data_IF_762955824563
#
_entry.id   IF_762955824563
#
_cell.length_a   1.000
_cell.length_b   1.000
_cell.length_c   1.000
_cell.angle_alpha   90.00
_cell.angle_beta   90.00
_cell.angle_gamma   90.00
#
_symmetry.space_group_name_H-M   'P 1'
#
loop_
_entity.id
_entity.type
_entity.pdbx_description
1 polymer ?
#
# COMPACT_ATOMS: atom_id res chain seq x y z
N UNK A 1 -54.70 49.80 7.86
CA UNK A 1 -54.17 48.42 8.00
C UNK A 1 -53.41 47.10 6.92
N UNK A 2 -54.03 46.87 5.93
CA UNK A 2 -53.86 46.17 5.18
C UNK A 2 -52.68 46.40 4.36
N UNK A 3 -52.05 47.19 4.24
CA UNK A 3 -50.69 47.33 3.64
C UNK A 3 -49.74 47.21 4.94
N UNK A 4 -50.06 47.85 5.72
CA UNK A 4 -49.03 47.46 7.07
C UNK A 4 -49.06 45.92 7.55
N UNK A 5 -50.18 44.92 7.40
CA UNK A 5 -50.08 43.51 7.48
C UNK A 5 -49.11 42.99 6.49
N UNK A 6 -49.46 43.43 5.12
CA UNK A 6 -48.75 42.84 4.09
C UNK A 6 -46.99 42.98 4.35
N UNK A 7 -46.93 44.26 4.82
CA UNK A 7 -45.20 44.72 4.72
C UNK A 7 -44.73 43.99 5.79
N UNK A 8 -45.44 43.45 7.38
CA UNK A 8 -44.88 42.99 8.32
C UNK A 8 -45.18 41.59 7.93
N UNK A 9 -45.52 40.42 6.76
CA UNK A 9 -45.57 39.28 6.31
C UNK A 9 -44.37 39.31 5.56
N UNK A 10 -43.76 40.03 4.46
CA UNK A 10 -43.13 40.22 3.53
C UNK A 10 -41.83 40.10 5.11
N UNK A 11 -41.33 41.31 5.58
CA UNK A 11 -40.08 40.59 6.82
C UNK A 11 -40.60 39.89 7.42
N UNK A 12 -41.51 39.20 7.55
CA UNK A 12 -41.63 37.89 8.61
C UNK A 12 -40.78 36.68 7.70
N UNK A 13 -41.53 36.72 6.25
CA UNK A 13 -40.98 35.75 4.78
C UNK A 13 -39.47 36.11 4.76
N UNK A 14 -38.54 37.54 4.70
CA UNK A 14 -37.53 37.27 4.60
C UNK A 14 -36.58 36.64 5.59
N UNK A 15 -37.11 36.72 7.07
CA UNK A 15 -36.44 36.15 8.25
C UNK A 15 -36.81 34.32 8.56
N UNK A 16 -37.97 34.19 7.67
CA UNK A 16 -38.09 32.90 8.08
C UNK A 16 -36.92 32.26 6.78
N UNK A 17 -36.66 32.65 5.73
CA UNK A 17 -35.66 31.91 4.32
C UNK A 17 -34.36 32.57 5.20
N UNK A 18 -34.28 33.50 5.70
CA UNK A 18 -32.57 33.78 6.30
C UNK A 18 -31.96 32.97 7.25
N UNK A 19 -31.03 32.25 6.79
CA UNK A 19 -30.27 31.47 7.83
C UNK A 19 -29.80 32.03 9.28
N UNK A 20 -30.89 31.07 10.15
CA UNK A 20 -30.01 31.73 11.56
C UNK A 20 -28.76 32.32 12.48
N UNK A 21 -27.42 31.40 11.13
CA UNK A 21 -26.54 31.85 11.40
C UNK A 21 -25.88 32.50 10.69
N UNK A 22 -25.09 33.99 11.40
CA UNK A 22 -24.63 34.78 10.68
C UNK A 22 -23.35 34.26 9.87
N UNK A 23 -23.62 33.77 8.29
CA UNK A 23 -22.38 33.10 7.75
C UNK A 23 -21.40 34.00 7.69
N UNK A 24 -20.30 33.92 7.87
CA UNK A 24 -18.51 35.01 7.31
C UNK A 24 -18.44 34.40 6.01
N UNK A 25 -19.47 35.29 5.47
CA UNK A 25 -19.34 35.23 3.77
C UNK A 25 -17.90 35.04 3.12
N UNK A 26 -16.74 35.95 3.67
CA UNK A 26 -15.58 35.95 3.62
C UNK A 26 -14.37 34.92 3.70
N UNK A 27 -14.71 34.35 4.49
CA UNK A 27 -14.12 32.88 5.49
C UNK A 27 -14.43 31.85 4.61
N UNK A 28 -15.83 31.64 3.90
CA UNK A 28 -16.16 30.55 3.45
C UNK A 28 -16.07 30.74 2.12
N UNK A 29 -16.01 31.85 1.15
CA UNK A 29 -15.04 31.98 0.12
C UNK A 29 -13.60 32.12 -0.44
N UNK A 30 -13.07 32.22 1.22
CA UNK A 30 -11.83 32.15 1.28
C UNK A 30 -11.51 30.11 1.30
N UNK A 31 -12.26 29.81 1.63
CA UNK A 31 -12.65 28.33 2.00
C UNK A 31 -12.88 28.07 1.10
N UNK A 32 -13.56 27.81 0.16
CA UNK A 32 -13.93 27.57 -1.31
C UNK A 32 -12.54 27.49 -2.19
N UNK A 33 -12.09 28.46 -2.09
CA UNK A 33 -10.61 29.19 -3.02
C UNK A 33 -9.28 27.89 -2.75
N UNK A 34 -9.31 28.18 -1.14
CA UNK A 34 -8.68 26.76 -0.71
C UNK A 34 -8.71 25.16 -1.14
N UNK A 35 -10.15 24.81 -0.66
CA UNK A 35 -10.34 23.57 -1.55
C UNK A 35 -10.23 23.46 -2.80
N UNK A 36 -10.78 24.44 -3.66
CA UNK A 36 -10.33 24.09 -5.10
C UNK A 36 -9.10 24.42 -5.52
N UNK A 37 -7.97 24.61 -4.73
CA UNK A 37 -6.39 24.88 -4.96
C UNK A 37 -6.31 23.58 -4.80
N UNK A 38 -6.71 22.63 -3.63
CA UNK A 38 -6.29 21.74 -3.07
C UNK A 38 -6.74 20.47 -3.33
N UNK A 39 -8.33 20.93 -4.62
CA UNK A 39 -8.08 19.98 -5.24
C UNK A 39 -7.71 19.71 -6.53
N UNK A 40 -7.14 20.77 -7.04
CA UNK A 40 -6.31 20.86 -8.16
C UNK A 40 -4.83 20.04 -8.31
N UNK A 41 -4.33 20.21 -6.89
CA UNK A 41 -3.08 19.82 -6.90
C UNK A 41 -3.51 18.50 -6.24
N UNK A 42 -4.57 18.11 -5.65
CA UNK A 42 -4.55 16.50 -5.55
C UNK A 42 -4.66 15.72 -6.99
N UNK A 43 -5.58 16.09 -7.87
CA UNK A 43 -5.71 15.66 -9.26
C UNK A 43 -4.39 15.96 -10.40
N UNK A 44 -3.34 16.95 -10.18
CA UNK A 44 -1.91 16.65 -10.33
C UNK A 44 -1.50 15.45 -10.01
N UNK A 45 -1.17 15.11 -8.77
CA UNK A 45 -0.67 14.26 -7.76
C UNK A 45 -1.40 13.13 -8.51
N UNK A 46 -2.31 13.00 -8.71
CA UNK A 46 -3.36 11.64 -8.93
C UNK A 46 -2.80 11.37 -10.25
N UNK A 47 -2.48 12.25 -11.46
CA UNK A 47 -1.66 11.98 -12.46
C UNK A 47 -0.52 11.58 -12.83
N UNK A 48 0.25 12.31 -12.20
CA UNK A 48 1.97 11.77 -12.23
C UNK A 48 2.17 10.23 -11.53
N UNK A 49 1.25 10.12 -10.34
CA UNK A 49 1.16 8.57 -9.72
C UNK A 49 0.60 7.73 -10.41
N UNK A 50 -0.38 7.97 -11.31
CA UNK A 50 -0.56 7.41 -12.17
C UNK A 50 0.27 6.65 -13.57
N UNK A 51 1.19 7.67 -14.08
CA UNK A 51 2.06 8.06 -14.85
C UNK A 51 3.12 6.48 -13.91
N UNK A 52 3.68 7.31 -12.95
CA UNK A 52 4.65 6.36 -12.20
C UNK A 52 4.30 4.94 -12.29
N UNK A 53 3.24 4.24 -11.41
CA UNK A 53 2.50 2.98 -11.50
C UNK A 53 2.75 2.10 -13.12
N UNK A 54 2.01 3.43 -13.81
CA UNK A 54 2.28 2.76 -15.39
C UNK A 54 3.46 1.88 -15.89
N UNK A 55 4.63 3.19 -15.12
CA UNK A 55 5.80 2.77 -15.94
C UNK A 55 6.68 1.30 -14.55
N UNK A 56 6.65 1.60 -13.52
CA UNK A 56 6.72 -0.09 -12.75
C UNK A 56 6.17 -0.70 -13.04
N UNK A 57 4.79 -0.91 -13.80
CA UNK A 57 4.06 -2.05 -13.92
C UNK A 57 4.67 -2.61 -15.31
N UNK A 58 5.77 -1.72 -16.49
CA UNK A 58 6.20 -1.70 -17.41
C UNK A 58 7.38 -2.49 -17.27
N UNK A 59 8.47 -1.95 -16.24
CA UNK A 59 9.27 -2.53 -15.64
C UNK A 59 9.38 -3.96 -15.39
N UNK A 60 8.04 -3.86 -14.10
CA UNK A 60 7.63 -5.46 -13.64
C UNK A 60 7.33 -6.71 -14.43
N UNK A 61 6.40 -6.05 -15.88
CA UNK A 61 6.15 -7.02 -16.59
C UNK A 61 7.39 -7.06 -17.37
N UNK A 62 8.24 -6.91 -17.68
CA UNK A 62 9.89 -7.37 -18.45
C UNK A 62 10.22 -7.95 -17.64
N UNK A 63 10.73 -8.39 -16.14
CA UNK A 63 11.11 -8.82 -15.55
C UNK A 63 10.44 -10.21 -15.27
N UNK A 64 9.22 -10.12 -15.44
CA UNK A 64 8.19 -11.02 -15.08
C UNK A 64 8.44 -12.18 -16.28
N UNK A 65 8.04 -11.91 -17.56
CA UNK A 65 8.59 -12.20 -18.74
C UNK A 65 9.91 -12.87 -18.86
N UNK A 66 11.16 -12.30 -18.26
CA UNK A 66 12.25 -13.20 -18.14
C UNK A 66 12.40 -14.22 -17.48
N UNK A 67 11.56 -13.79 -15.97
CA UNK A 67 11.49 -15.22 -15.32
C UNK A 67 11.03 -16.26 -15.84
N UNK A 68 9.87 -15.95 -16.00
CA UNK A 68 8.74 -17.07 -17.24
C UNK A 68 9.37 -17.72 -18.28
N UNK A 69 10.36 -16.96 -18.83
CA UNK A 69 11.62 -17.71 -19.84
C UNK A 69 12.63 -18.44 -19.20
N UNK A 70 12.97 -18.45 -17.67
CA UNK A 70 13.56 -19.27 -17.40
C UNK A 70 13.59 -20.42 -17.30
N UNK A 71 14.03 -21.65 -17.23
CA UNK A 71 13.40 -22.90 -17.28
C UNK A 71 14.18 -23.34 -15.55
N UNK A 72 13.22 -22.52 -14.50
CA UNK A 72 13.84 -22.28 -12.77
C UNK A 72 13.99 -24.37 -12.87
N UNK A 73 12.91 -24.68 -12.99
CA UNK A 73 13.09 -26.75 -12.73
C UNK A 73 14.04 -26.88 -13.22
N UNK A 74 14.87 -27.07 -14.56
CA UNK A 74 15.87 -27.66 -15.11
C UNK A 74 17.10 -26.82 -14.37
N UNK A 75 17.13 -25.60 -14.10
CA UNK A 75 18.77 -25.08 -13.37
C UNK A 75 18.77 -25.47 -11.69
N UNK A 76 17.48 -26.07 -11.36
CA UNK A 76 17.63 -26.34 -9.72
C UNK A 76 18.12 -27.77 -9.52
N UNK A 77 17.45 -28.62 -10.80
CA UNK A 77 18.04 -30.10 -10.56
C UNK A 77 19.70 -30.07 -11.13
N UNK A 78 20.08 -29.26 -12.04
CA UNK A 78 21.45 -29.16 -12.49
C UNK A 78 22.06 -28.88 -11.11
N UNK A 79 21.87 -27.42 -10.27
CA UNK A 79 22.76 -27.00 -9.19
C UNK A 79 22.78 -28.43 -8.26
N UNK A 80 21.44 -29.26 -8.16
CA UNK A 80 21.02 -30.58 -6.88
C UNK A 80 22.19 -31.24 -7.47
N UNK A 81 22.03 -31.40 -8.63
CA UNK A 81 23.27 -32.87 -9.25
C UNK A 81 24.50 -31.92 -8.73
N UNK A 82 24.91 -30.85 -9.16
CA UNK A 82 25.89 -30.50 -8.95
C UNK A 82 26.59 -30.89 -7.24
N UNK A 83 25.94 -29.82 -6.52
CA UNK A 83 25.79 -30.35 -4.82
C UNK A 83 25.97 -31.94 -4.71
N UNK A 84 25.38 -33.07 -5.24
CA UNK A 84 25.70 -33.98 -5.33
C UNK A 84 27.00 -34.60 -5.53
N UNK A 85 27.44 -34.29 -6.51
CA UNK A 85 28.50 -34.73 -7.54
C UNK A 85 29.85 -34.11 -6.45
N UNK A 86 29.76 -32.90 -6.04
CA UNK A 86 31.16 -32.28 -5.14
C UNK A 86 30.58 -33.44 -3.66
N UNK A 87 29.58 -33.69 -3.18
CA UNK A 87 29.73 -34.75 -1.92
C UNK A 87 30.25 -35.27 -2.42
N UNK A 88 29.49 -36.36 -3.22
CA UNK A 88 30.55 -37.00 -3.49
C UNK A 88 31.93 -37.56 -3.62
N UNK A 89 32.42 -36.63 -4.16
CA UNK A 89 33.73 -35.83 -4.62
C UNK A 89 34.36 -36.03 -3.14
N UNK A 90 34.10 -34.91 -2.45
CA UNK A 90 34.64 -34.90 -1.24
C UNK A 90 34.85 -36.32 -0.19
N UNK A 91 33.74 -37.30 -0.53
CA UNK A 91 33.74 -38.19 -0.08
C UNK A 91 34.81 -39.43 -0.39
N UNK A 92 35.00 -39.34 -1.96
CA UNK A 92 36.06 -40.10 -2.27
C UNK A 92 37.19 -39.60 -1.85
N UNK A 93 37.68 -38.52 -1.77
CA UNK A 93 38.81 -37.85 -1.43
C UNK A 93 39.00 -37.95 -0.23
N UNK A 94 38.17 -37.92 0.94
CA UNK A 94 38.62 -38.56 2.34
C UNK A 94 38.86 -40.25 1.93
N UNK A 95 38.11 -41.25 1.57
CA UNK A 95 38.47 -42.21 1.23
C UNK A 95 40.01 -42.49 0.62
N UNK A 96 40.10 -41.82 -0.23
CA UNK A 96 41.41 -41.67 -1.13
C UNK A 96 42.97 -41.33 0.16
N UNK A 97 42.52 -40.42 0.70
CA UNK A 97 43.48 -39.96 1.76
C UNK A 97 43.53 -41.47 2.56
N UNK A 98 42.35 -42.39 3.09
CA UNK A 98 42.64 -42.95 3.82
C UNK A 98 43.63 -44.23 3.07
N UNK A 99 43.17 -44.61 2.35
CA UNK A 99 43.95 -45.56 1.56
C UNK A 99 45.07 -45.37 1.29
N UNK A 100 45.61 -44.09 0.90
CA UNK A 100 47.07 -44.25 0.82
C UNK A 100 47.79 -44.21 2.07
N UNK A 101 47.20 -43.89 3.22
CA UNK A 101 47.68 -43.47 4.72
C UNK A 101 48.12 -45.31 4.54
N UNK A 102 46.89 -46.08 4.33
CA UNK A 102 46.94 -47.46 4.73
C UNK A 102 48.72 -47.67 3.41
N UNK A 103 48.52 -47.59 2.79
CA UNK A 103 49.00 -47.95 0.98
C UNK A 103 50.76 -47.78 1.79
N UNK A 104 50.96 -46.54 2.52
CA UNK A 104 51.81 -45.96 3.06
C UNK A 104 52.38 -46.84 4.25
N UNK A 105 51.81 -47.77 5.30
CA UNK A 105 51.67 -48.06 6.70
C UNK A 105 52.26 -49.16 6.10
N UNK A 106 51.41 -50.53 4.92
CA UNK A 106 51.68 -51.14 4.49
C UNK A 106 53.02 -51.45 3.75
N UNK A 107 53.63 -50.36 2.70
CA UNK A 107 54.77 -49.98 2.85
C UNK A 107 55.76 -50.04 3.58
N UNK A 108 55.72 -49.24 4.35
CA UNK A 108 56.63 -49.43 5.71
C UNK A 108 57.10 -51.51 6.05
N UNK A 109 55.72 -51.75 6.24
CA UNK A 109 55.66 -52.92 6.65
C UNK A 109 56.39 -53.75 5.94
N UNK A 110 56.50 -53.73 4.76
CA UNK A 110 56.80 -55.12 3.49
C UNK A 110 58.19 -54.50 3.35
N UNK A 111 58.02 -53.34 3.32
CA UNK A 111 59.92 -53.08 3.01
C UNK A 111 60.60 -53.41 4.13
N UNK A 112 60.38 -54.38 5.41
CA UNK A 112 61.58 -54.53 6.82
C UNK A 112 61.54 -56.10 6.20
N UNK A 113 61.21 -56.63 5.09
CA UNK A 113 61.17 -58.22 4.50
C UNK A 113 62.53 -57.90 3.67
N UNK A 114 62.84 -57.20 3.24
CA UNK A 114 64.24 -56.89 1.98
C UNK A 114 65.26 -56.51 2.88
N UNK A 115 65.21 -56.45 4.24
CA UNK A 115 66.25 -55.76 5.05
C UNK A 115 66.46 -57.27 6.21
N UNK A 116 65.63 -58.24 5.95
CA UNK A 116 66.17 -58.98 7.04
C UNK A 116 66.14 -60.19 6.19
N UNK A 117 67.08 -61.37 6.26
CA UNK A 117 67.70 -62.33 5.82
C UNK A 117 66.82 -64.15 5.91
N UNK A 118 65.87 -63.75 6.24
CA UNK A 118 64.82 -64.67 6.65
C UNK A 118 63.83 -64.68 5.12
N UNK A 119 64.08 -65.60 4.66
CA UNK A 119 63.22 -66.26 3.27
C UNK A 119 62.05 -66.66 3.90
N UNK A 120 60.99 -66.22 2.41
CA UNK A 120 59.55 -67.18 2.59
C UNK A 120 59.49 -68.04 3.38
N UNK A 121 60.25 -69.25 3.32
CA UNK A 121 60.10 -70.29 3.95
C UNK A 121 60.08 -69.91 5.54
N UNK A 122 59.90 -68.47 5.90
CA UNK A 122 60.00 -68.01 7.55
C UNK A 122 58.90 -67.50 7.31
N UNK A 123 57.96 -67.39 7.21
CA UNK A 123 56.47 -66.30 6.51
C UNK A 123 56.09 -66.86 7.85
N UNK A 124 56.15 -67.81 8.91
CA UNK A 124 55.24 -67.99 9.96
C UNK A 124 55.98 -67.41 11.26
N UNK A 125 57.09 -66.85 10.99
CA UNK A 125 57.88 -66.05 12.22
C UNK A 125 57.04 -64.68 12.68
N UNK A 126 57.33 -64.96 13.77
CA UNK A 126 56.47 -63.88 14.57
C UNK A 126 57.21 -62.11 14.69
N UNK A 127 58.16 -62.31 13.85
CA UNK A 127 58.66 -60.65 13.83
C UNK A 127 58.30 -60.42 12.26
N UNK A 128 58.36 -61.50 11.15
CA UNK A 128 58.05 -60.98 10.00
C UNK A 128 56.67 -61.23 9.29
N UNK A 129 55.36 -62.15 10.13
CA UNK A 129 54.04 -62.57 9.47
C UNK A 129 53.52 -61.12 9.12
N UNK A 130 53.64 -59.87 10.34
CA UNK A 130 52.78 -58.82 10.18
C UNK A 130 53.69 -58.07 8.40
N UNK A 131 55.14 -58.53 8.09
CA UNK A 131 54.94 -57.93 6.86
C UNK A 131 54.22 -58.38 5.59
N UNK A 132 54.06 -60.29 5.54
CA UNK A 132 53.82 -61.08 4.88
C UNK A 132 52.24 -60.68 4.58
N UNK A 133 51.26 -60.54 5.78
CA UNK A 133 50.28 -60.35 5.62
C UNK A 133 49.99 -58.61 5.11
N UNK A 134 50.87 -57.78 5.53
CA UNK A 134 51.07 -56.36 4.72
C UNK A 134 51.02 -56.50 3.22
N UNK A 135 52.02 -57.12 2.90
CA UNK A 135 52.21 -57.65 1.37
C UNK A 135 51.09 -57.54 0.71
N UNK A 136 49.75 -58.52 0.94
CA UNK A 136 48.71 -59.15 0.51
C UNK A 136 47.42 -57.95 0.86
N UNK A 137 47.30 -57.03 1.58
CA UNK A 137 46.88 -56.14 2.04
C UNK A 137 47.17 -55.18 1.11
N UNK A 138 48.52 -54.55 1.07
CA UNK A 138 48.92 -53.62 -0.28
C UNK A 138 48.35 -53.71 -1.61
N UNK A 139 48.29 -55.05 -2.10
CA UNK A 139 47.82 -55.43 -3.63
C UNK A 139 46.33 -54.76 -2.98
N UNK A 140 45.60 -55.51 -2.24
CA UNK A 140 44.24 -55.02 -2.22
C UNK A 140 43.93 -53.51 -2.16
N UNK A 141 44.68 -52.89 -1.36
CA UNK A 141 44.97 -51.13 -1.29
C UNK A 141 45.67 -50.46 -2.44
N UNK A 142 45.99 -51.18 -3.41
CA UNK A 142 46.66 -50.58 -4.60
C UNK A 142 45.66 -51.13 -5.41
N UNK A 143 44.85 -51.95 -5.92
CA UNK A 143 43.48 -52.16 -6.28
C UNK A 143 42.32 -51.29 -5.76
N UNK A 144 42.19 -50.92 -5.29
CA UNK A 144 41.59 -49.74 -3.96
C UNK A 144 41.63 -48.37 -4.46
N UNK A 145 42.68 -48.23 -4.66
CA UNK A 145 43.26 -46.70 -5.12
C UNK A 145 43.11 -46.54 -6.78
N UNK A 146 43.57 -47.55 -7.21
CA UNK A 146 43.02 -47.32 -8.77
C UNK A 146 42.21 -47.17 -9.49
N UNK A 147 40.87 -47.85 -8.50
CA UNK A 147 39.55 -47.62 -8.54
C UNK A 147 38.94 -46.31 -8.31
N UNK A 148 38.85 -45.93 -6.95
CA UNK A 148 38.88 -44.52 -6.46
C UNK A 148 39.09 -43.76 -7.39
N UNK A 149 40.88 -43.55 -8.16
CA UNK A 149 41.10 -42.48 -8.56
C UNK A 149 40.50 -42.51 -10.18
N UNK A 150 39.80 -43.75 -10.11
CA UNK A 150 39.48 -43.65 -11.39
C UNK A 150 38.25 -42.95 -11.23
N UNK A 151 37.30 -43.40 -10.45
CA UNK A 151 36.08 -42.65 -10.10
C UNK A 151 35.99 -41.40 -9.66
N UNK A 152 36.64 -40.76 -9.15
CA UNK A 152 37.38 -39.53 -8.59
C UNK A 152 37.74 -38.55 -10.09
N UNK A 153 38.13 -38.94 -10.94
CA UNK A 153 38.76 -37.94 -12.22
C UNK A 153 37.50 -38.37 -12.92
N UNK A 154 36.14 -39.12 -13.12
CA UNK A 154 35.12 -39.45 -13.86
C UNK A 154 34.15 -38.32 -12.96
N UNK A 155 34.51 -38.21 -11.53
CA UNK A 155 33.43 -37.38 -11.50
C UNK A 155 33.87 -35.74 -11.39
N UNK A 156 35.24 -35.76 -11.49
CA UNK A 156 36.07 -34.42 -12.03
C UNK A 156 35.61 -33.79 -13.20
N UNK A 157 35.57 -34.63 -14.24
CA UNK A 157 34.96 -34.42 -15.65
C UNK A 157 33.79 -33.89 -15.82
N UNK A 158 33.01 -34.60 -15.01
CA UNK A 158 31.60 -34.31 -14.90
C UNK A 158 30.77 -32.73 -14.36
N UNK A 159 31.96 -32.48 -13.47
CA UNK A 159 31.85 -31.32 -12.69
C UNK A 159 32.27 -30.33 -13.84
N UNK A 160 33.62 -30.53 -14.34
CA UNK A 160 33.92 -29.36 -15.17
C UNK A 160 33.27 -29.34 -16.72
N UNK A 161 32.43 -30.82 -16.69
CA UNK A 161 31.26 -30.83 -18.27
C UNK A 161 30.41 -29.53 -17.51
N UNK A 162 29.51 -29.97 -16.38
CA UNK A 162 28.17 -28.81 -16.08
C UNK A 162 28.63 -27.34 -15.58
N UNK A 163 30.20 -26.69 -16.12
CA UNK A 163 30.54 -25.68 -15.82
C UNK A 163 29.62 -24.71 -14.37
N UNK A 164 29.66 -25.16 -13.10
CA UNK A 164 29.53 -24.97 -12.08
C UNK A 164 29.39 -23.34 -12.04
N UNK A 165 30.36 -22.62 -12.39
CA UNK A 165 30.55 -21.22 -12.31
C UNK A 165 29.72 -20.07 -12.94
N UNK A 166 28.98 -20.92 -14.39
CA UNK A 166 27.92 -20.46 -14.82
C UNK A 166 26.35 -20.69 -13.97
N UNK A 167 26.77 -21.89 -13.28
CA UNK A 167 25.31 -22.06 -13.22
C UNK A 167 24.85 -21.70 -12.00
N UNK A 168 25.78 -21.07 -11.10
CA UNK A 168 25.74 -20.33 -10.15
C UNK A 168 25.51 -18.97 -10.61
N UNK A 169 26.13 -18.48 -11.48
CA UNK A 169 25.88 -17.06 -11.82
C UNK A 169 24.50 -17.00 -12.22
N UNK A 170 23.77 -18.00 -12.88
CA UNK A 170 22.59 -18.09 -13.65
C UNK A 170 21.66 -18.41 -11.96
N UNK A 171 21.65 -19.07 -11.20
CA UNK A 171 21.01 -19.31 -10.16
C UNK A 171 20.74 -17.31 -9.60
N UNK A 172 21.77 -17.00 -9.11
CA UNK A 172 22.12 -15.42 -8.42
C UNK A 172 21.52 -14.15 -9.48
N UNK A 173 21.41 -14.54 -10.46
CA UNK A 173 20.54 -13.56 -11.78
C UNK A 173 19.70 -13.83 -11.33
N UNK A 174 18.77 -15.08 -11.41
CA UNK A 174 17.99 -15.39 -11.22
C UNK A 174 17.15 -14.55 -9.85
N UNK A 175 17.49 -15.17 -9.05
CA UNK A 175 16.96 -14.74 -7.43
C UNK A 175 17.42 -12.88 -7.47
N UNK A 176 18.08 -12.44 -8.22
CA UNK A 176 18.35 -10.83 -7.81
C UNK A 176 17.09 -9.99 -9.11
N UNK A 177 16.81 -11.02 -9.96
CA UNK A 177 15.95 -10.79 -10.98
C UNK A 177 14.13 -11.03 -10.30
N UNK A 178 14.23 -12.11 -9.27
CA UNK A 178 13.07 -11.89 -9.04
C UNK A 178 12.71 -11.39 -7.52
N UNK A 179 13.61 -10.96 -6.56
CA UNK A 179 13.70 -10.12 -5.80
C UNK A 179 13.72 -8.72 -6.92
N UNK A 180 13.69 -8.30 -7.65
CA UNK A 180 13.65 -6.83 -8.05
C UNK A 180 12.54 -7.07 -8.55
N UNK A 181 11.79 -7.76 -8.89
CA UNK A 181 10.04 -8.41 -9.72
C UNK A 181 8.98 -8.08 -8.42
N UNK A 182 9.72 -8.44 -7.42
CA UNK A 182 8.88 -8.27 -6.10
C UNK A 182 8.35 -6.99 -5.70
N UNK A 183 9.83 -6.48 -5.38
CA UNK A 183 10.00 -5.01 -5.01
C UNK A 183 9.26 -4.28 -5.82
N UNK A 184 9.11 -4.04 -7.22
CA UNK A 184 8.56 -3.29 -8.03
C UNK A 184 6.41 -3.63 -8.16
N UNK A 185 6.43 -5.19 -7.86
CA UNK A 185 5.26 -5.75 -7.48
C UNK A 185 4.45 -5.06 -6.21
N UNK A 186 5.73 -4.63 -5.35
CA UNK A 186 5.02 -4.12 -3.87
C UNK A 186 4.93 -2.39 -4.69
N UNK A 187 5.85 -2.09 -4.82
CA UNK A 187 5.74 -0.84 -5.31
C UNK A 187 4.50 -0.66 -6.17
N UNK A 188 4.27 -1.13 -7.09
CA UNK A 188 2.56 -0.59 -7.85
C UNK A 188 1.80 -1.20 -6.72
N UNK A 189 1.37 -1.92 -6.08
CA UNK A 189 0.31 -1.94 -5.16
C UNK A 189 0.38 -0.69 -3.97
N UNK A 190 1.85 -0.17 -3.69
CA UNK A 190 1.44 1.04 -2.73
C UNK A 190 1.03 2.25 -3.30
N UNK A 191 1.08 2.49 -4.96
CA UNK A 191 0.91 3.57 -5.63
C UNK A 191 -0.38 3.28 -5.82
N UNK A 192 -1.26 2.31 -5.81
CA UNK A 192 -2.98 2.16 -5.61
C UNK A 192 -3.18 2.20 -4.55
N UNK A 193 -2.72 2.24 -3.50
CA UNK A 193 -3.01 2.37 -2.35
C UNK A 193 -3.03 4.40 -2.28
N UNK A 194 -1.79 4.73 -2.60
CA UNK A 194 -2.04 6.07 -2.94
C UNK A 194 -2.64 6.86 -3.52
N UNK A 195 -3.25 6.33 -4.89
CA UNK A 195 -4.10 6.34 -5.38
C UNK A 195 -5.50 6.64 -4.83
N UNK A 196 -6.21 5.19 -4.23
CA UNK A 196 -7.02 5.02 -3.50
C UNK A 196 -7.25 6.29 -2.46
N UNK A 197 -6.33 6.57 -1.67
CA UNK A 197 -6.44 7.85 -1.08
C UNK A 197 -6.67 8.93 -1.36
N UNK A 198 -5.62 9.63 -2.39
CA UNK A 198 -5.72 10.71 -3.50
C UNK A 198 -7.24 10.57 -3.90
N UNK A 199 -8.17 9.96 -4.22
CA UNK A 199 -9.10 9.37 -5.27
C UNK A 199 -10.51 10.16 -3.79
N UNK A 200 -10.19 9.37 -2.60
CA UNK A 200 -11.04 9.70 -1.62
C UNK A 200 -11.10 11.13 -0.77
N UNK A 201 -9.86 11.15 -0.81
CA UNK A 201 -9.48 13.10 -0.68
C UNK A 201 -10.48 14.43 -1.16
N UNK A 202 -10.18 13.56 -2.75
CA UNK A 202 -10.99 14.59 -3.81
C UNK A 202 -12.32 14.60 -3.71
N UNK A 203 -13.13 13.64 -3.89
CA UNK A 203 -14.28 13.61 -3.46
C UNK A 203 -14.86 13.74 -1.60
N UNK A 204 -14.35 14.04 -1.15
CA UNK A 204 -14.69 14.68 0.48
C UNK A 204 -14.19 16.16 -0.15
N UNK A 205 -13.25 16.76 -0.74
CA UNK A 205 -13.41 18.05 -0.94
C UNK A 205 -14.37 18.36 -1.76
N UNK A 206 -14.63 17.42 -3.02
CA UNK A 206 -16.07 18.01 -4.05
C UNK A 206 -16.95 18.33 -2.98
N UNK A 207 -17.27 17.02 -2.07
CA UNK A 207 -18.80 17.65 -1.37
C UNK A 207 -18.49 18.73 -0.26
N UNK A 208 -17.67 18.76 0.18
CA UNK A 208 -17.12 19.93 1.25
C UNK A 208 -17.48 21.66 -0.01
N UNK A 209 -16.89 21.26 -1.17
CA UNK A 209 -17.17 22.72 -2.30
C UNK A 209 -18.60 22.63 -2.05
N UNK A 210 -19.17 21.53 -2.29
CA UNK A 210 -20.75 22.02 -2.97
C UNK A 210 -21.08 22.45 -1.68
N UNK A 211 -21.01 21.86 -0.23
CA UNK A 211 -21.75 22.28 0.86
C UNK A 211 -21.33 23.85 1.19
N UNK A 212 -20.21 24.22 0.38
CA UNK A 212 -19.90 25.25 1.23
C UNK A 212 -20.74 26.50 -0.47
N UNK A 213 -20.78 26.04 -1.17
CA UNK A 213 -21.24 26.55 -2.66
C UNK A 213 -22.76 26.81 -2.42
N UNK A 214 -23.83 25.91 -1.74
CA UNK A 214 -24.88 25.81 -1.14
C UNK A 214 -25.07 26.74 -0.30
N UNK A 215 -23.93 27.25 0.88
CA UNK A 215 -24.06 28.35 1.86
C UNK A 215 -24.03 29.41 1.45
N UNK A 216 -23.21 29.84 0.23
CA UNK A 216 -22.92 31.24 -0.39
C UNK A 216 -24.19 31.50 -1.02
N UNK A 217 -24.45 30.50 -1.88
CA UNK A 217 -26.03 30.75 -2.97
C UNK A 217 -27.35 31.14 -1.78
N UNK A 218 -27.04 30.49 -0.71
CA UNK A 218 -28.08 30.73 0.52
C UNK A 218 -28.24 31.87 0.64
N UNK A 219 -26.57 32.58 1.28
CA UNK A 219 -26.32 33.97 1.44
C UNK A 219 -26.78 35.37 0.55
N UNK A 220 -26.21 34.89 -0.43
CA UNK A 220 -26.63 35.63 -1.93
C UNK A 220 -27.94 35.88 -1.93
N UNK A 221 -28.95 35.13 -2.14
CA UNK A 221 -30.75 34.65 -1.67
C UNK A 221 -30.85 36.27 -0.95
N UNK A 222 -30.58 36.04 0.58
CA UNK A 222 -31.07 35.93 1.63
C UNK A 222 -30.51 37.52 1.91
N UNK A 223 -29.50 37.88 1.29
CA UNK A 223 -28.51 39.42 1.39
C UNK A 223 -29.52 40.43 2.23
N UNK A 224 -30.03 41.00 1.40
CA UNK A 224 -30.88 42.00 1.89
C UNK A 224 -31.58 41.81 3.43
N UNK A 225 -32.24 40.71 3.50
CA UNK A 225 -32.22 40.48 4.96
C UNK A 225 -31.58 40.26 5.84
N UNK A 226 -30.08 39.79 5.41
CA UNK A 226 -28.82 39.78 6.64
C UNK A 226 -28.15 40.74 6.68
N UNK A 227 -28.29 41.68 5.61
CA UNK A 227 -27.33 42.96 5.84
C UNK A 227 -28.15 44.27 6.41
N UNK A 228 -29.16 44.24 6.69
CA UNK A 228 -30.42 45.08 7.11
C UNK A 228 -31.29 44.43 8.00
N UNK A 229 -30.99 43.39 8.56
CA UNK A 229 -31.55 42.38 9.62
C UNK A 229 -32.05 43.45 11.10
N UNK A 230 -31.26 44.09 11.43
CA UNK A 230 -31.25 45.12 12.62
C UNK A 230 -32.70 46.18 12.27
N UNK A 231 -32.49 46.90 11.06
CA UNK A 231 -33.21 47.95 10.05
C UNK A 231 -34.81 47.36 9.99
N UNK A 232 -34.86 45.50 9.31
CA UNK A 232 -36.28 45.10 9.26
C UNK A 232 -36.53 44.83 10.63
N UNK A 233 -35.74 44.95 12.00
CA UNK A 233 -36.27 44.24 13.10
C UNK A 233 -37.19 45.58 13.34
N UNK A 234 -36.33 46.91 13.50
CA UNK A 234 -37.11 48.11 13.44
C UNK A 234 -38.44 48.57 13.32
N UNK A 235 -38.05 48.28 11.77
CA UNK A 235 -39.60 48.66 10.66
C UNK A 235 -40.72 47.73 11.12
N UNK A 236 -39.79 46.35 11.59
CA UNK A 236 -41.49 45.59 11.96
C UNK A 236 -41.88 45.81 13.44
N UNK A 237 -41.07 46.44 14.24
CA UNK A 237 -41.84 46.65 15.56
C UNK A 237 -42.31 48.11 15.37
N UNK A 238 -41.79 49.36 14.22
CA UNK A 238 -42.70 50.16 14.24
C UNK A 238 -43.63 49.64 13.51
N UNK A 239 -44.32 49.22 12.15
CA UNK A 239 -45.13 48.67 11.65
C UNK A 239 -46.34 48.12 12.96
N UNK A 240 -45.69 47.17 13.91
CA UNK A 240 -46.56 46.80 14.40
C UNK A 240 -47.02 47.58 15.98
N UNK A 241 -46.37 48.58 16.32
CA UNK A 241 -46.81 49.73 16.77
C UNK A 241 -47.75 50.79 15.92
N UNK A 242 -47.80 50.91 15.15
CA UNK A 242 -48.92 52.07 14.04
C UNK A 242 -50.35 50.65 14.20
N UNK A 243 -49.84 49.27 13.56
CA UNK A 243 -51.15 49.03 13.58
C UNK A 243 -51.92 48.75 14.62
N UNK A 244 -51.25 48.52 16.06
CA UNK A 244 -51.95 48.52 17.48
C UNK A 244 -52.82 49.50 17.87
N UNK A 245 -51.68 50.86 17.08
CA UNK A 245 -52.10 52.25 17.37
C UNK A 245 -53.84 52.40 17.13
N UNK A 246 -53.91 51.98 15.39
CA UNK A 246 -55.09 52.50 15.01
C UNK A 246 -55.91 51.52 15.16
N UNK A 247 -55.88 49.75 15.40
CA UNK A 247 -56.66 49.01 15.79
C UNK A 247 -57.41 49.84 16.98
N UNK A 248 -56.64 50.68 17.58
CA UNK A 248 -57.23 51.00 18.86
C UNK A 248 -58.05 51.99 18.29
N UNK A 249 -57.31 53.04 17.77
CA UNK A 249 -58.23 54.26 17.49
C UNK A 249 -59.89 53.76 16.27
N UNK A 250 -59.74 52.42 16.10
CA UNK A 250 -60.83 52.24 15.24
C UNK A 250 -61.71 51.19 16.33
N UNK A 251 -61.36 51.16 17.36
CA UNK A 251 -62.55 50.97 18.40
C UNK A 251 -62.96 51.90 19.11
N UNK A 252 -62.20 52.60 19.22
CA UNK A 252 -62.59 54.23 20.03
C UNK A 252 -63.54 54.68 19.07
N UNK A 253 -63.55 54.57 17.33
CA UNK A 253 -64.23 55.44 16.74
C UNK A 253 -65.71 54.44 16.66
N UNK A 254 -65.41 53.20 16.72
CA UNK A 254 -66.42 52.05 16.96
C UNK A 254 -67.60 52.54 17.87
N UNK A 255 -67.41 52.62 19.28
CA UNK A 255 -67.26 53.05 20.52
C UNK A 255 -68.29 54.28 20.27
N UNK A 256 -68.08 55.61 19.75
CA UNK A 256 -68.59 56.47 19.15
C UNK A 256 -69.84 56.48 18.49
N UNK A 257 -69.19 55.55 17.15
CA UNK A 257 -70.88 55.49 16.31
C UNK A 257 -71.69 54.98 17.17
N UNK A 258 -71.58 54.17 17.87
CA UNK A 258 -72.66 53.12 18.53
C UNK A 258 -73.21 54.43 19.31
N UNK A 259 -72.72 55.33 20.48
CA UNK A 259 -73.11 55.59 21.07
C UNK A 259 -73.95 57.13 20.88
N UNK A 260 -73.35 57.64 19.42
CA UNK A 260 -74.19 58.52 18.98
C UNK A 260 -75.52 57.71 18.00
N UNK A 261 -75.33 56.40 17.75
CA UNK A 261 -76.45 55.54 17.12
C UNK A 261 -77.46 55.35 18.23
N UNK A 262 -77.35 55.28 19.19
CA UNK A 262 -77.78 55.26 20.33
C UNK A 262 -78.86 56.70 20.94
N UNK A 263 -77.89 57.44 21.04
CA UNK A 263 -78.35 59.02 21.03
C UNK A 263 -79.56 59.39 19.89
N UNK A 264 -79.35 59.11 18.45
CA UNK A 264 -80.27 58.98 17.15
C UNK A 264 -81.20 58.70 17.53
N UNK A 265 -81.30 57.42 18.10
CA UNK A 265 -82.75 56.51 18.47
C UNK A 265 -83.65 56.65 19.50
N UNK A 266 -82.91 57.12 20.41
CA UNK A 266 -83.34 58.13 21.68
C UNK A 266 -84.07 59.34 21.36
N UNK A 267 -83.55 59.87 20.30
CA UNK A 267 -84.45 61.16 20.04
C UNK A 267 -85.21 60.76 19.14
N UNK A 268 -85.26 60.00 18.01
CA UNK A 268 -86.38 59.17 16.89
C UNK A 268 -87.61 58.45 18.30
N UNK A 269 -87.63 58.33 19.15
CA UNK A 269 -88.63 58.00 19.92
C UNK A 269 -89.19 58.69 21.17
N UNK A 270 -88.37 60.17 21.31
CA UNK A 270 -88.88 61.33 21.78
C UNK A 270 -89.81 62.45 20.41
N UNK A 271 -89.86 61.82 19.19
CA UNK A 271 -90.63 62.59 18.38
C UNK A 271 -91.87 61.88 17.55
N UNK A 272 -92.16 60.89 17.80
CA UNK A 272 -93.33 60.05 18.28
C UNK A 272 -94.23 60.41 19.53
#
# INVERSE_FOLDING_TARGET
>A
LETISERVREIDGLFASAPVELINIRKETARLAAAKQESSDLHLKSAQTKKQKKDVLAQAGILKKILDETDVDSLRAQITRCDDLQKELSTLETQLTLEEKNKETYEKKVNILGEVPCGAEFSHCKFIKDAYDSQKLLEGTRKTLMVLRRRHNQLTNKLEEMDVETLEADKKLYKQRDKEYTDLSTEATNLDLLLAKTKNKIHLLTNEMATIKTKIEVYELNKEAIENREGLIKEQDDLKGQSTKIESDIAICETKVLDLVKQHGGIETQIE
#
